data_IF_501563488099
#
_entry.id   IF_501563488099
#
_cell.length_a   1.000
_cell.length_b   1.000
_cell.length_c   1.000
_cell.angle_alpha   90.00
_cell.angle_beta   90.00
_cell.angle_gamma   90.00
#
_symmetry.space_group_name_H-M   'P 1'
#
loop_
_entity.id
_entity.type
_entity.pdbx_description
1 polymer ?
#
# COMPACT_ATOMS: atom_id res chain seq x y z
N UNK A 1 12.71 30.64 8.46
CA UNK A 1 12.43 29.97 6.94
C UNK A 1 11.13 29.28 6.92
N UNK A 2 9.95 30.27 7.07
CA UNK A 2 8.56 29.25 6.82
C UNK A 2 8.37 28.56 5.19
N UNK A 3 8.79 27.17 5.43
CA UNK A 3 8.20 26.91 4.01
C UNK A 3 7.05 26.03 3.85
N UNK A 4 5.65 27.53 4.18
CA UNK A 4 4.85 27.17 3.61
C UNK A 4 4.33 27.95 2.24
N UNK A 5 4.55 26.80 1.08
CA UNK A 5 3.83 27.49 -0.07
C UNK A 5 2.63 27.70 0.17
N UNK A 6 2.34 28.64 -0.44
CA UNK A 6 0.61 28.86 -0.29
C UNK A 6 -0.26 28.37 -1.79
N UNK A 7 -1.40 27.36 -1.50
CA UNK A 7 -1.33 26.48 -2.76
C UNK A 7 -2.27 27.37 -3.57
N UNK A 8 -2.00 28.09 -4.00
CA UNK A 8 -2.75 28.75 -5.46
C UNK A 8 -3.78 28.05 -6.46
N UNK A 9 -3.66 27.16 -5.85
CA UNK A 9 -3.90 25.85 -6.99
C UNK A 9 -5.94 26.02 -6.61
N UNK A 10 -6.91 26.03 -7.57
CA UNK A 10 -8.00 26.28 -7.74
C UNK A 10 -8.63 24.97 -7.70
N UNK A 11 -7.78 23.58 -8.33
CA UNK A 11 -8.02 22.38 -8.50
C UNK A 11 -7.65 21.01 -7.18
N UNK A 12 -6.87 22.11 -5.97
CA UNK A 12 -6.62 21.17 -5.06
C UNK A 12 -7.99 20.78 -4.20
N UNK A 13 -7.93 19.14 -3.64
CA UNK A 13 -8.98 18.29 -3.47
C UNK A 13 -8.06 18.09 -2.01
N UNK A 14 -8.65 18.44 -0.97
CA UNK A 14 -7.71 18.35 0.26
C UNK A 14 -8.21 17.00 0.82
N UNK A 15 -7.27 16.24 1.16
CA UNK A 15 -7.78 14.97 1.98
C UNK A 15 -9.03 14.91 3.02
N UNK A 16 -9.74 14.46 3.06
CA UNK A 16 -10.99 14.07 4.17
C UNK A 16 -10.71 13.43 5.44
N UNK A 17 -10.20 13.74 6.17
CA UNK A 17 -9.47 12.69 7.14
C UNK A 17 -10.49 11.85 7.63
N UNK A 18 -9.99 10.47 7.05
CA UNK A 18 -11.14 9.20 7.24
C UNK A 18 -10.02 8.36 8.27
N UNK A 19 -10.29 7.60 9.20
CA UNK A 19 -9.20 6.91 9.83
C UNK A 19 -9.22 5.51 9.32
N UNK A 20 -10.10 5.33 8.47
CA UNK A 20 -10.02 3.77 7.76
C UNK A 20 -9.47 3.92 7.03
N UNK A 21 -8.69 5.12 6.00
CA UNK A 21 -7.81 5.22 5.08
C UNK A 21 -6.50 5.80 5.83
N UNK A 22 -6.35 6.12 6.75
CA UNK A 22 -5.02 6.88 7.71
C UNK A 22 -3.73 5.91 7.14
N UNK A 23 -3.82 5.00 7.19
CA UNK A 23 -2.48 4.04 7.01
C UNK A 23 -2.39 4.22 5.02
N UNK A 24 -2.68 4.85 4.36
CA UNK A 24 -2.67 5.19 3.12
C UNK A 24 -3.30 6.73 2.72
N UNK A 25 -3.35 7.47 3.55
CA UNK A 25 -3.59 9.34 3.59
C UNK A 25 -2.60 10.10 2.42
N UNK A 26 -1.71 9.63 2.55
CA UNK A 26 -0.71 10.53 1.68
C UNK A 26 -0.61 9.98 0.04
N UNK A 27 -0.75 8.73 -0.23
CA UNK A 27 -0.82 7.65 -1.16
C UNK A 27 -2.19 8.24 -2.06
N UNK A 28 -3.30 8.30 -0.89
CA UNK A 28 -4.58 9.00 -1.71
C UNK A 28 -4.53 10.05 -2.20
N UNK A 29 -4.38 11.02 -1.05
CA UNK A 29 -4.12 12.64 -1.41
C UNK A 29 -2.91 12.49 -3.13
N UNK A 30 -2.24 12.34 -2.88
CA UNK A 30 -1.21 11.86 -4.19
C UNK A 30 -1.93 11.63 -5.72
N UNK A 31 -2.33 10.69 -5.08
CA UNK A 31 -3.19 10.52 -6.42
C UNK A 31 -3.92 11.20 -6.87
N UNK A 32 -5.26 11.78 -6.08
CA UNK A 32 -6.68 12.59 -6.61
C UNK A 32 -5.92 13.69 -6.91
N UNK A 33 -4.59 14.23 -6.61
CA UNK A 33 -4.24 15.68 -6.79
C UNK A 33 -3.26 15.76 -8.21
N UNK A 34 -3.14 14.89 -8.08
CA UNK A 34 -1.80 14.29 -9.48
C UNK A 34 -2.30 13.66 -10.45
N UNK A 35 -3.36 13.59 -10.90
CA UNK A 35 -3.93 12.60 -11.92
C UNK A 35 -3.87 13.45 -13.35
N UNK A 36 -3.89 14.89 -13.35
CA UNK A 36 -4.14 15.53 -15.09
C UNK A 36 -2.52 16.04 -14.63
N UNK A 37 -1.48 15.88 -13.98
CA UNK A 37 -0.56 16.44 -13.71
C UNK A 37 1.01 15.53 -13.92
N UNK A 38 2.11 16.54 -14.15
CA UNK A 38 3.33 15.70 -14.37
C UNK A 38 4.34 15.16 -13.29
N UNK A 39 4.36 14.09 -12.86
CA UNK A 39 5.00 13.86 -11.50
C UNK A 39 6.58 13.54 -12.04
N UNK A 40 7.10 14.59 -11.40
CA UNK A 40 8.88 14.28 -11.89
C UNK A 40 9.43 13.93 -10.21
N UNK A 41 9.85 12.37 -10.61
CA UNK A 41 10.50 11.88 -9.76
C UNK A 41 12.31 11.79 -9.82
N UNK A 42 12.57 12.51 -8.79
CA UNK A 42 14.10 12.80 -8.66
C UNK A 42 15.25 11.57 -8.18
N UNK A 43 16.25 11.22 -8.58
CA UNK A 43 16.88 9.90 -8.75
C UNK A 43 17.50 9.38 -6.91
N UNK A 44 17.42 11.23 -6.18
CA UNK A 44 18.35 10.83 -5.51
C UNK A 44 17.20 11.25 -4.12
N UNK A 45 17.37 10.66 -2.89
CA UNK A 45 16.75 10.66 -1.69
C UNK A 45 16.69 11.93 -1.17
N UNK A 46 15.99 13.19 -1.03
CA UNK A 46 15.75 13.88 -1.30
C UNK A 46 15.84 14.53 0.55
N UNK A 47 14.75 13.29 1.09
CA UNK A 47 14.67 13.67 2.66
C UNK A 47 15.04 11.90 3.14
N UNK A 48 15.62 11.75 4.28
CA UNK A 48 15.69 10.71 4.73
C UNK A 48 14.78 10.66 6.23
N UNK A 49 13.93 10.13 5.98
CA UNK A 49 13.04 9.41 7.91
C UNK A 49 13.52 8.44 8.24
N UNK A 50 14.54 8.61 9.63
CA UNK A 50 14.92 7.78 11.07
C UNK A 50 13.69 7.24 11.37
N UNK A 51 13.38 5.30 11.05
CA UNK A 51 12.93 4.73 11.88
C UNK A 51 12.85 4.85 12.85
N UNK A 52 12.06 5.15 14.32
CA UNK A 52 12.41 4.66 15.08
C UNK A 52 11.10 4.06 16.30
N UNK A 53 11.42 3.57 17.29
CA UNK A 53 10.24 2.72 18.12
C UNK A 53 9.14 2.98 18.16
N UNK A 54 9.34 4.37 18.14
CA UNK A 54 7.94 4.92 18.81
C UNK A 54 7.12 5.77 17.60
N UNK A 55 7.19 5.15 16.22
CA UNK A 55 6.16 5.46 15.38
C UNK A 55 5.05 4.88 15.27
N UNK A 56 3.96 5.76 15.16
CA UNK A 56 2.16 5.63 15.56
C UNK A 56 1.99 4.02 15.00
N UNK A 57 2.72 4.08 13.27
CA UNK A 57 2.11 2.50 12.43
C UNK A 57 3.00 1.64 13.18
N UNK A 58 3.68 1.30 14.34
CA UNK A 58 3.59 0.02 14.57
C UNK A 58 2.71 -0.80 14.38
N UNK A 59 2.91 -2.03 13.65
CA UNK A 59 2.60 -3.42 13.64
C UNK A 59 0.80 -3.17 14.03
N UNK A 60 0.01 -2.65 13.81
CA UNK A 60 -1.24 -2.52 13.53
C UNK A 60 -2.06 -4.03 12.98
N UNK A 61 -2.43 -4.45 13.25
CA UNK A 61 -3.24 -5.71 12.38
C UNK A 61 -4.53 -5.06 11.35
N UNK A 62 -4.65 -4.13 11.35
CA UNK A 62 -5.51 -3.57 11.24
C UNK A 62 -4.92 -2.88 9.49
N UNK A 63 -3.64 -2.55 9.89
CA UNK A 63 -2.96 -2.24 8.09
C UNK A 63 -3.60 -2.96 7.52
N UNK A 64 -3.65 -3.98 7.06
CA UNK A 64 -4.05 -4.99 5.92
C UNK A 64 -5.62 -4.09 5.61
N UNK A 65 -6.41 -4.48 6.46
CA UNK A 65 -8.07 -3.92 6.34
C UNK A 65 -8.28 -2.53 6.04
N UNK A 66 -7.48 -1.70 6.27
CA UNK A 66 -7.22 -0.60 6.16
C UNK A 66 -6.74 -0.16 4.59
N UNK A 67 -6.02 -0.99 4.13
CA UNK A 67 -5.26 -0.56 3.22
C UNK A 67 -6.69 -1.59 1.69
N UNK A 68 -7.21 -2.69 2.24
CA UNK A 68 -8.36 -2.68 1.38
C UNK A 68 -9.43 -1.95 1.22
N UNK A 69 -9.44 -1.03 2.34
CA UNK A 69 -10.53 0.24 2.51
C UNK A 69 -10.38 1.10 1.07
N UNK A 70 -8.52 1.28 1.04
CA UNK A 70 -8.10 2.63 0.78
C UNK A 70 -8.11 2.02 -0.95
N UNK A 71 -7.97 0.57 -1.09
CA UNK A 71 -7.90 0.17 -2.39
C UNK A 71 -9.39 0.60 -3.24
N UNK A 72 -10.42 0.17 -2.47
CA UNK A 72 -12.11 0.45 -2.73
C UNK A 72 -12.20 1.66 -2.77
N UNK A 73 -11.89 2.65 -2.03
CA UNK A 73 -11.65 4.15 -2.52
C UNK A 73 -11.33 4.79 -3.16
N UNK A 74 -9.87 3.93 -3.88
CA UNK A 74 -9.04 4.50 -5.35
C UNK A 74 -9.91 4.03 -6.54
N UNK A 75 -10.19 2.81 -6.07
CA UNK A 75 -11.61 2.49 -7.24
C UNK A 75 -12.17 2.97 -7.39
N UNK A 76 -13.16 3.65 -6.79
CA UNK A 76 -14.70 4.76 -7.03
C UNK A 76 -13.94 5.87 -7.29
N UNK A 77 -12.75 6.27 -6.95
CA UNK A 77 -12.68 8.13 -6.88
C UNK A 77 -12.08 8.37 -7.75
N UNK A 78 -10.98 7.35 -8.21
CA UNK A 78 -9.26 7.56 -9.28
C UNK A 78 -9.76 7.35 -10.35
N UNK A 79 -10.22 8.03 -11.23
CA UNK A 79 -10.22 8.19 -12.78
C UNK A 79 -9.10 7.27 -13.15
N UNK A 80 -8.66 6.41 -13.32
CA UNK A 80 -7.63 4.91 -13.97
C UNK A 80 -8.11 3.96 -15.17
N UNK A 81 -7.50 4.07 -16.42
CA UNK A 81 -7.31 3.08 -17.57
C UNK A 81 -7.34 1.71 -16.54
N UNK A 82 -7.82 0.92 -17.47
CA UNK A 82 -9.09 -0.45 -16.99
C UNK A 82 -7.52 -1.28 -16.50
N UNK A 83 -6.27 -0.73 -17.43
CA UNK A 83 -5.02 -1.68 -17.31
C UNK A 83 -4.52 -0.86 -16.21
N UNK A 84 -4.42 0.15 -15.84
CA UNK A 84 -4.06 0.84 -14.63
C UNK A 84 -4.23 0.37 -13.38
N UNK A 85 -5.70 0.66 -13.14
CA UNK A 85 -6.70 -0.05 -12.32
C UNK A 85 -6.40 -1.84 -12.30
N UNK A 86 -6.04 -2.43 -13.11
CA UNK A 86 -5.62 -3.79 -12.76
C UNK A 86 -4.18 -3.71 -12.16
N UNK A 87 -3.42 -3.15 -12.45
CA UNK A 87 -1.82 -3.11 -12.26
C UNK A 87 -2.12 -2.57 -10.72
N UNK A 88 -2.66 -1.67 -10.82
CA UNK A 88 -2.83 -0.84 -9.04
C UNK A 88 -3.34 -1.96 -8.08
N UNK A 89 -4.09 -3.05 -8.91
CA UNK A 89 -4.93 -3.50 -7.66
C UNK A 89 -3.87 -5.02 -7.40
N UNK A 90 -3.46 -5.36 -8.27
CA UNK A 90 -2.71 -6.43 -8.53
C UNK A 90 -1.23 -6.20 -7.35
N UNK A 91 -0.53 -4.91 -7.55
CA UNK A 91 0.19 -4.55 -6.90
C UNK A 91 -0.21 -4.65 -5.04
N UNK A 92 -1.28 -3.63 -5.34
CA UNK A 92 -2.10 -3.36 -3.60
C UNK A 92 -1.93 -5.21 -3.41
N UNK A 93 -2.67 -5.95 -3.76
CA UNK A 93 -3.10 -7.29 -3.61
C UNK A 93 -1.63 -7.80 -3.14
N UNK A 94 -0.35 -8.06 -3.41
CA UNK A 94 0.42 -8.46 -2.99
C UNK A 94 1.59 -7.55 -1.75
N UNK A 95 0.97 -5.97 -1.87
CA UNK A 95 1.77 -5.62 -0.67
C UNK A 95 0.37 -5.96 0.67
N UNK A 96 -0.79 -6.02 0.52
CA UNK A 96 -1.89 -6.63 1.61
C UNK A 96 -1.00 -8.28 1.78
N UNK A 97 -1.07 -9.05 1.23
CA UNK A 97 -0.77 -10.09 1.17
C UNK A 97 0.60 -10.40 1.77
N UNK A 98 1.34 -9.32 2.21
CA UNK A 98 2.44 -9.22 3.34
C UNK A 98 2.20 -9.09 3.99
N UNK A 99 1.04 -7.95 4.03
CA UNK A 99 0.50 -7.71 5.94
C UNK A 99 0.33 -8.99 6.75
N UNK A 100 -0.68 -9.88 5.97
CA UNK A 100 -1.35 -11.11 6.39
C UNK A 100 0.06 -12.16 7.12
N UNK A 101 1.29 -12.25 5.90
CA UNK A 101 2.19 -12.97 6.35
C UNK A 101 3.04 -12.76 7.57
N UNK A 102 3.00 -11.52 7.98
CA UNK A 102 3.54 -10.71 8.81
C UNK A 102 3.25 -11.14 10.08
N UNK A 103 1.69 -10.86 9.77
CA UNK A 103 0.49 -11.31 10.82
C UNK A 103 0.45 -12.40 11.04
N UNK A 104 1.02 -13.61 10.51
CA UNK A 104 0.71 -14.95 10.53
C UNK A 104 -0.48 -15.53 10.07
N UNK A 105 -1.24 -14.62 9.55
CA UNK A 105 -2.74 -15.03 8.78
C UNK A 105 -2.07 -16.20 7.43
N UNK A 106 -1.80 -17.12 7.23
CA UNK A 106 -1.69 -17.18 6.08
C UNK A 106 -2.41 -17.60 5.05
N UNK A 107 -4.02 -17.69 5.46
CA UNK A 107 -5.19 -18.01 4.37
C UNK A 107 -5.57 -16.74 3.81
N UNK A 108 -5.48 -15.98 4.63
CA UNK A 108 -5.74 -14.40 4.15
C UNK A 108 -4.37 -13.72 3.20
N UNK A 109 -3.39 -14.42 3.70
CA UNK A 109 -2.09 -14.09 2.70
C UNK A 109 -2.49 -14.85 1.43
N UNK A 110 -2.62 -15.95 1.34
CA UNK A 110 -2.70 -16.85 -0.26
C UNK A 110 -3.48 -16.51 -1.05
N UNK A 111 -4.99 -16.08 -0.13
CA UNK A 111 -6.44 -15.25 -0.69
C UNK A 111 -5.56 -14.34 -1.83
N UNK A 112 -5.00 -13.40 -0.82
CA UNK A 112 -4.51 -12.13 -2.10
C UNK A 112 -3.44 -12.28 -2.75
N UNK A 113 -2.34 -13.01 -2.72
CA UNK A 113 -1.87 -13.61 -3.61
C UNK A 113 -1.96 -14.14 -4.36
N UNK A 114 -3.35 -15.33 -4.83
CA UNK A 114 -3.88 -15.10 -5.39
C UNK A 114 -4.60 -14.25 -6.50
N UNK A 115 -5.34 -13.08 -6.16
CA UNK A 115 -5.67 -11.89 -6.60
C UNK A 115 -4.46 -11.43 -7.10
N UNK A 116 -3.26 -11.30 -6.83
CA UNK A 116 -2.35 -10.58 -6.92
C UNK A 116 -2.01 -11.10 -8.60
N UNK A 117 -1.07 -12.45 -8.55
CA UNK A 117 -1.03 -13.04 -9.25
C UNK A 117 -2.06 -12.87 -10.62
N UNK A 118 -3.21 -13.19 -10.38
CA UNK A 118 -4.18 -13.09 -11.83
C UNK A 118 -3.94 -12.12 -12.10
N UNK A 119 -3.80 -10.39 -11.38
CA UNK A 119 -3.92 -9.44 -12.43
C UNK A 119 -2.22 -8.96 -13.34
N UNK A 120 -1.09 -9.20 -12.33
CA UNK A 120 0.00 -8.91 -12.98
C UNK A 120 1.31 -10.27 -12.82
N UNK A 121 0.58 -11.03 -12.61
CA UNK A 121 1.49 -12.51 -12.83
C UNK A 121 2.41 -12.42 -11.94
N UNK A 122 3.43 -13.71 -11.63
CA UNK A 122 4.25 -13.54 -10.36
C UNK A 122 4.80 -12.93 -10.72
N UNK A 123 5.54 -13.00 -9.02
CA UNK A 123 6.36 -11.74 -8.80
C UNK A 123 7.88 -12.66 -7.62
N UNK A 124 9.09 -12.12 -7.47
CA UNK A 124 9.83 -12.61 -6.58
C UNK A 124 9.65 -11.93 -5.46
N UNK A 125 9.07 -11.08 -5.00
CA UNK A 125 7.91 -10.71 -3.72
C UNK A 125 7.66 -12.06 -3.17
N UNK A 126 6.75 -12.13 -4.41
CA UNK A 126 5.41 -13.12 -3.74
C UNK A 126 6.47 -14.61 -3.40
N UNK A 127 7.44 -15.09 -4.63
CA UNK A 127 7.97 -16.27 -4.31
C UNK A 127 8.65 -16.56 -3.39
N UNK A 128 9.06 -15.28 -2.72
CA UNK A 128 10.12 -15.40 -1.19
C UNK A 128 9.01 -15.31 0.06
N UNK A 129 7.57 -15.06 0.00
CA UNK A 129 6.71 -14.81 1.05
C UNK A 129 6.07 -16.63 1.04
N UNK A 130 5.85 -16.77 -0.05
CA UNK A 130 5.48 -18.06 -0.07
C UNK A 130 6.13 -19.23 0.50
N UNK A 131 8.13 -19.31 0.53
CA UNK A 131 8.96 -19.91 0.71
C UNK A 131 9.09 -19.36 2.57
N UNK A 132 8.96 -18.08 2.71
CA UNK A 132 9.15 -17.71 4.23
C UNK A 132 7.58 -18.13 5.08
N UNK A 133 6.57 -18.22 4.75
CA UNK A 133 5.44 -18.93 5.32
C UNK A 133 5.72 -20.47 5.54
N UNK A 134 5.94 -21.48 4.76
CA UNK A 134 6.85 -22.35 5.02
C UNK A 134 7.52 -22.86 5.62
N UNK A 135 8.87 -22.15 5.90
CA UNK A 135 9.78 -22.10 7.04
C UNK A 135 9.14 -21.46 8.60
N UNK A 136 8.42 -20.47 8.30
CA UNK A 136 7.60 -19.99 9.60
C UNK A 136 7.07 -21.50 10.18
N UNK A 137 5.74 -21.94 9.10
CA UNK A 137 5.21 -23.37 9.50
C UNK A 137 5.87 -24.66 10.10
N UNK A 138 7.10 -24.71 9.49
CA UNK A 138 7.59 -25.99 10.01
C UNK A 138 8.49 -25.46 11.06
N UNK A 139 9.07 -24.48 11.50
CA UNK A 139 9.41 -23.92 13.11
C UNK A 139 8.15 -24.06 13.93
N UNK A 140 6.79 -23.77 13.95
CA UNK A 140 5.96 -23.79 14.54
C UNK A 140 5.17 -25.35 15.18
N UNK A 141 5.77 -26.31 13.95
CA UNK A 141 5.36 -27.28 14.30
C UNK A 141 6.80 -28.28 14.70
N UNK A 142 7.76 -27.87 14.56
CA UNK A 142 8.67 -28.76 15.75
C UNK A 142 9.32 -28.72 17.03
N UNK A 143 8.27 -28.09 17.85
CA UNK A 143 7.70 -27.96 19.17
C UNK A 143 6.69 -28.71 19.40
#
# INVERSE_FOLDING_TARGET
MDFAVKNTIHAFKPFHEDRELASMEDWIFLLENTQSRHIYIHSEPLVTMRIHSEQSMKQDQTIAQRKLKALDYLERNVQLASKELELLKGYAFENIGIHFVNSRDFKDAISMFWKSFKLKGPSNKMIYNFMRMGVVFMQNHSK
#
